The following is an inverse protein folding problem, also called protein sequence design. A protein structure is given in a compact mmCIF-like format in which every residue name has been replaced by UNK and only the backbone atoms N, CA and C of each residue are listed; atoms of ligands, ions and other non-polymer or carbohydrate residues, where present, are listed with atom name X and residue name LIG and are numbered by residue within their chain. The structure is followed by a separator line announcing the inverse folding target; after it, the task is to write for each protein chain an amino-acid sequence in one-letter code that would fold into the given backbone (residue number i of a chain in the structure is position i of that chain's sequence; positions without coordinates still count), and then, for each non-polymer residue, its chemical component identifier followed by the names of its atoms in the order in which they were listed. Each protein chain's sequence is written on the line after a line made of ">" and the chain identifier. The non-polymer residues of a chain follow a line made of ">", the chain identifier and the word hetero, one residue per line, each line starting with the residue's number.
data_IF_090073671367
#
_entry.id   IF_090073671367
#
_cell.length_a   1.000
_cell.length_b   1.000
_cell.length_c   1.000
_cell.angle_alpha   90.00
_cell.angle_beta   90.00
_cell.angle_gamma   90.00
#
_symmetry.space_group_name_H-M   'P 1'
#
loop_
_entity.id
_entity.type
_entity.pdbx_description
1 polymer ?
#
# COMPACT_ATOMS: atom_id res chain seq x y z
N UNK A 1 -22.36 18.19 1.27
CA UNK A 1 -22.13 16.91 0.81
C UNK A 1 -22.60 15.68 1.86
N UNK A 2 -23.33 14.88 1.83
CA UNK A 2 -23.75 13.89 2.64
C UNK A 2 -22.59 12.97 2.39
N UNK A 3 -22.46 11.98 3.89
CA UNK A 3 -20.83 11.22 4.20
C UNK A 3 -21.06 9.99 2.86
N UNK A 4 -22.44 9.89 2.56
CA UNK A 4 -22.51 8.43 1.47
C UNK A 4 -22.14 8.82 0.19
N UNK A 5 -22.08 10.09 -0.17
CA UNK A 5 -22.04 10.61 -1.52
C UNK A 5 -20.35 10.57 -1.73
N UNK A 6 -19.30 11.28 -0.68
CA UNK A 6 -18.31 11.18 -1.25
C UNK A 6 -17.62 9.79 -0.58
N UNK A 7 -18.29 8.76 -0.41
CA UNK A 7 -17.81 7.58 -0.18
C UNK A 7 -17.89 6.67 -1.30
N UNK A 8 -18.89 7.02 -2.22
CA UNK A 8 -19.21 6.41 -3.75
C UNK A 8 -17.90 7.20 -4.85
N UNK A 9 -17.46 8.21 -4.37
CA UNK A 9 -16.70 8.81 -5.59
C UNK A 9 -15.23 8.85 -4.74
N UNK A 10 -14.93 8.14 -3.67
CA UNK A 10 -13.55 8.25 -3.37
C UNK A 10 -12.95 9.30 -3.09
N UNK A 11 -13.28 10.20 -2.78
CA UNK A 11 -12.93 11.55 -2.01
C UNK A 11 -12.42 11.93 -0.89
N UNK A 12 -10.92 12.22 -0.87
CA UNK A 12 -10.42 12.23 0.66
C UNK A 12 -9.53 14.20 0.39
N UNK A 13 -9.74 14.65 1.67
CA UNK A 13 -8.61 15.68 1.86
C UNK A 13 -7.30 15.62 2.36
N UNK A 14 -6.41 16.13 1.68
CA UNK A 14 -5.05 16.19 2.76
C UNK A 14 -4.53 17.26 3.11
N UNK A 15 -3.78 16.77 4.09
CA UNK A 15 -2.78 17.87 4.93
C UNK A 15 -1.33 18.48 4.38
N UNK A 16 -1.09 19.01 3.77
CA UNK A 16 0.41 19.21 3.58
C UNK A 16 1.48 18.87 4.31
N UNK A 17 1.39 18.99 5.82
CA UNK A 17 2.35 18.92 6.67
C UNK A 17 2.95 17.81 6.59
N UNK A 18 1.89 16.55 6.13
CA UNK A 18 1.94 15.53 6.08
C UNK A 18 2.37 14.66 5.61
N UNK A 19 2.36 15.21 3.82
CA UNK A 19 2.33 14.11 2.67
C UNK A 19 4.01 15.27 1.96
N UNK A 20 4.30 16.54 2.27
CA UNK A 20 5.32 17.41 1.65
C UNK A 20 6.45 17.10 2.55
N UNK A 21 7.41 15.71 2.45
CA UNK A 21 8.39 15.60 3.38
C UNK A 21 9.63 16.55 2.62
N UNK A 22 10.72 17.06 2.89
CA UNK A 22 11.74 17.90 2.59
C UNK A 22 12.31 17.35 1.52
N UNK A 23 12.42 15.86 1.11
CA UNK A 23 12.88 15.13 -0.26
C UNK A 23 11.85 15.26 -1.26
N UNK A 24 10.79 15.31 -1.16
CA UNK A 24 9.42 15.74 -1.99
C UNK A 24 9.24 17.11 -2.44
N UNK A 25 9.94 17.61 -0.98
CA UNK A 25 9.75 19.32 -1.71
C UNK A 25 10.57 19.46 -2.51
N UNK A 26 12.37 18.88 -2.38
CA UNK A 26 13.38 19.32 -3.42
C UNK A 26 13.20 18.69 -4.61
N UNK A 27 12.38 17.44 -4.49
CA UNK A 27 11.84 16.92 -6.12
C UNK A 27 10.91 18.01 -6.88
N UNK A 28 9.74 18.58 -5.98
CA UNK A 28 9.05 19.40 -6.86
C UNK A 28 9.35 20.86 -7.02
N UNK A 29 10.71 20.98 -6.48
CA UNK A 29 11.31 22.49 -6.80
C UNK A 29 12.23 22.02 -8.25
N UNK A 30 13.11 21.16 -8.12
CA UNK A 30 13.91 20.78 -9.09
C UNK A 30 12.87 20.65 -10.31
N UNK A 31 11.61 20.58 -10.45
CA UNK A 31 10.58 20.06 -11.57
C UNK A 31 10.33 21.86 -11.98
N UNK A 32 10.42 22.67 -11.63
CA UNK A 32 10.02 23.86 -11.91
C UNK A 32 11.39 24.31 -13.16
N UNK A 33 12.58 23.67 -13.29
CA UNK A 33 13.65 23.83 -14.32
C UNK A 33 12.71 23.49 -15.66
N UNK A 34 11.80 22.27 -15.93
CA UNK A 34 10.79 21.70 -16.67
C UNK A 34 9.82 22.07 -17.18
N UNK A 35 9.10 22.45 -15.71
CA UNK A 35 7.63 22.57 -15.88
C UNK A 35 7.61 23.93 -15.47
N UNK A 36 6.57 24.90 -16.46
CA UNK A 36 5.69 25.98 -15.80
C UNK A 36 4.54 26.01 -15.21
N UNK A 37 3.97 24.55 -15.25
CA UNK A 37 2.41 24.01 -14.87
C UNK A 37 2.26 23.20 -13.90
N UNK A 38 1.61 23.00 -13.06
CA UNK A 38 1.46 21.72 -12.48
C UNK A 38 -0.42 21.42 -12.35
N UNK A 39 -0.49 20.09 -12.83
CA UNK A 39 -2.30 19.83 -13.00
C UNK A 39 -2.58 18.65 -12.09
N UNK A 40 -3.67 19.38 -11.82
CA UNK A 40 -4.65 18.14 -11.09
C UNK A 40 -5.90 17.82 -11.24
N UNK A 41 -5.69 16.58 -12.36
CA UNK A 41 -7.18 16.13 -12.83
C UNK A 41 -7.81 15.56 -12.21
N UNK A 42 -8.24 15.03 -10.41
CA UNK A 42 -9.02 14.72 -9.43
C UNK A 42 -8.84 16.55 -8.18
N UNK A 43 -8.58 17.33 -8.91
CA UNK A 43 -8.56 18.51 -8.20
C UNK A 43 -9.14 18.83 -6.95
N UNK A 44 -10.50 17.85 -6.57
CA UNK A 44 -11.21 18.87 -5.75
C UNK A 44 -11.68 20.26 -4.84
N UNK A 45 -11.40 20.02 -4.25
CA UNK A 45 -10.84 21.71 -3.37
C UNK A 45 -9.87 22.47 -3.63
N UNK A 46 -9.21 21.22 -4.68
CA UNK A 46 -7.87 22.37 -4.85
C UNK A 46 -6.06 22.50 -3.86
N UNK A 47 -6.67 21.17 -3.00
CA UNK A 47 -5.32 21.79 -1.61
C UNK A 47 -3.71 21.20 -2.28
N UNK A 48 -3.76 20.26 -3.30
CA UNK A 48 -2.68 20.01 -3.90
C UNK A 48 -2.29 21.40 -4.64
N UNK A 49 -3.12 21.98 -5.68
CA UNK A 49 -2.72 23.12 -6.15
C UNK A 49 -2.32 24.14 -5.64
N UNK A 50 -2.83 24.24 -4.39
CA UNK A 50 -2.76 25.70 -3.40
C UNK A 50 -0.86 25.12 -3.04
N UNK A 51 -0.33 24.07 -2.01
CA UNK A 51 0.89 23.79 -2.01
C UNK A 51 1.99 23.64 -3.40
N UNK A 52 1.34 23.63 -4.65
CA UNK A 52 2.40 24.03 -5.98
C UNK A 52 2.20 25.29 -6.19
N UNK A 53 1.16 26.14 -6.11
CA UNK A 53 1.30 27.64 -6.14
C UNK A 53 2.09 28.01 -5.04
N UNK A 54 1.95 27.92 -3.71
CA UNK A 54 3.59 28.31 -3.06
C UNK A 54 4.54 27.96 -3.58
N UNK A 55 5.41 26.89 -4.37
CA UNK A 55 6.40 26.76 -5.05
C UNK A 55 6.26 27.38 -6.34
N UNK A 56 5.64 28.29 -6.55
CA UNK A 56 5.67 29.19 -8.11
C UNK A 56 5.00 28.75 -8.95
N UNK A 57 4.25 27.39 -9.19
CA UNK A 57 3.61 26.92 -10.33
C UNK A 57 2.66 27.60 -11.04
N UNK A 58 1.95 27.77 -12.14
CA UNK A 58 0.69 27.62 -12.17
C UNK A 58 0.12 26.50 -12.28
N UNK A 59 -1.34 26.63 -11.66
CA UNK A 59 -1.68 25.85 -11.44
C UNK A 59 -3.30 25.13 -12.71
N UNK A 60 -3.68 24.06 -12.82
CA UNK A 60 -4.72 23.82 -13.37
C UNK A 60 -5.22 22.62 -12.67
N UNK A 61 -6.78 22.85 -12.45
CA UNK A 61 -7.40 21.56 -11.96
C UNK A 61 -8.80 21.27 -12.61
N UNK A 62 -9.24 20.33 -12.30
CA UNK A 62 -9.80 19.41 -13.15
C UNK A 62 -10.83 18.35 -12.31
N UNK A 63 -12.06 18.64 -11.81
CA UNK A 63 -12.89 17.51 -11.30
C UNK A 63 -14.17 17.19 -12.12
N UNK A 64 -14.92 15.84 -11.78
CA UNK A 64 -15.65 14.83 -12.58
C UNK A 64 -17.25 15.65 -11.87
N UNK A 65 -17.38 16.26 -10.47
CA UNK A 65 -17.97 17.06 -9.87
C UNK A 65 -18.80 18.29 -10.51
N UNK A 66 -19.29 19.00 -11.18
CA UNK A 66 -19.57 19.79 -11.59
C UNK A 66 -19.92 21.04 -10.18
N UNK A 67 -20.31 20.79 -9.16
CA UNK A 67 -20.60 21.55 -8.02
C UNK A 67 -19.01 21.99 -7.18
N UNK A 68 -18.15 21.54 -7.20
CA UNK A 68 -16.81 21.54 -7.31
C UNK A 68 -15.92 21.78 -8.15
N UNK A 69 -16.37 21.95 -9.75
CA UNK A 69 -15.40 22.82 -10.45
C UNK A 69 -16.23 24.57 -10.61
N UNK A 70 -17.87 24.50 -10.17
CA UNK A 70 -17.97 25.47 -10.40
C UNK A 70 -17.53 26.53 -9.14
N UNK A 71 -17.44 25.77 -7.39
CA UNK A 71 -16.71 26.19 -6.92
C UNK A 71 -15.70 26.64 -6.52
N UNK A 72 -14.74 26.45 -7.66
CA UNK A 72 -13.18 26.60 -7.29
C UNK A 72 -12.98 26.87 -9.24
N UNK A 73 -13.30 26.89 -9.83
CA UNK A 73 -13.20 27.91 -10.98
C UNK A 73 -12.58 26.67 -12.12
N UNK A 74 -12.42 25.30 -11.77
CA UNK A 74 -11.92 24.44 -12.73
C UNK A 74 -12.55 24.11 -14.23
N UNK A 75 -13.61 24.90 -14.29
CA UNK A 75 -14.25 24.94 -15.40
C UNK A 75 -15.15 23.79 -15.71
N UNK A 76 -15.14 23.09 -17.11
CA UNK A 76 -16.49 22.35 -17.64
C UNK A 76 -16.23 20.78 -16.79
N UNK A 77 -16.63 20.03 -16.22
CA UNK A 77 -17.13 18.79 -15.30
C UNK A 77 -16.11 17.65 -16.45
N UNK A 78 -15.11 16.99 -15.70
CA UNK A 78 -13.97 16.17 -16.40
C UNK A 78 -13.78 14.94 -16.02
N UNK A 79 -14.15 13.36 -16.53
CA UNK A 79 -13.63 12.51 -16.12
C UNK A 79 -12.56 12.61 -16.85
N UNK A 80 -11.49 12.47 -15.93
CA UNK A 80 -10.02 12.60 -16.07
C UNK A 80 -9.87 11.00 -16.01
N UNK A 81 -10.48 9.83 -15.74
CA UNK A 81 -10.35 8.79 -15.83
C UNK A 81 -10.06 8.12 -17.14
N UNK A 82 -11.20 8.56 -17.57
CA UNK A 82 -11.59 8.40 -19.60
C UNK A 82 -11.19 9.29 -20.25
N UNK A 83 -10.95 10.66 -19.67
CA UNK A 83 -10.32 11.86 -20.52
C UNK A 83 -9.15 12.54 -19.90
N UNK A 84 -7.65 12.22 -19.61
CA UNK A 84 -6.64 12.88 -19.29
C UNK A 84 -6.92 14.04 -19.96
N UNK A 85 -7.05 15.68 -19.05
CA UNK A 85 -6.79 16.53 -19.86
C UNK A 85 -5.14 17.05 -20.19
N UNK A 86 -5.32 17.25 -21.43
CA UNK A 86 -3.62 17.83 -21.90
C UNK A 86 -3.41 18.87 -21.93
N UNK A 87 -1.94 18.67 -21.08
CA UNK A 87 -0.88 20.04 -20.83
C UNK A 87 0.45 20.35 -21.34
N UNK A 88 0.70 20.90 -22.25
CA UNK A 88 2.26 20.30 -22.84
C UNK A 88 3.58 20.81 -22.40
N UNK A 89 3.26 21.69 -21.24
CA UNK A 89 3.88 22.18 -20.19
C UNK A 89 4.18 22.17 -18.60
N UNK A 90 3.40 20.31 -18.27
CA UNK A 90 3.23 20.34 -16.91
C UNK A 90 3.11 19.03 -16.77
N UNK A 91 3.60 19.22 -15.20
CA UNK A 91 3.48 17.74 -14.71
C UNK A 91 2.26 17.03 -13.85
N UNK A 92 2.14 16.37 -13.01
CA UNK A 92 0.86 15.80 -12.28
C UNK A 92 1.07 15.76 -10.90
N UNK A 93 0.52 16.66 -10.09
CA UNK A 93 0.34 16.42 -8.94
C UNK A 93 -1.17 15.94 -8.82
N UNK A 94 -1.34 14.83 -7.76
CA UNK A 94 -2.89 14.74 -7.86
C UNK A 94 -2.97 13.01 -6.51
N UNK A 95 -3.97 13.43 -6.14
CA UNK A 95 -4.92 12.50 -4.97
C UNK A 95 -5.79 12.06 -5.84
N UNK A 96 -6.21 11.07 -6.55
CA UNK A 96 -7.02 10.09 -7.63
C UNK A 96 -8.06 9.39 -6.08
N UNK A 97 -9.27 8.89 -7.23
CA UNK A 97 -10.35 8.65 -6.39
C UNK A 97 -10.03 7.41 -5.98
N UNK A 98 -10.29 6.60 -5.23
CA UNK A 98 -9.83 5.05 -4.43
C UNK A 98 -11.21 4.45 -3.83
N UNK A 99 -11.64 3.39 -5.49
CA UNK A 99 -12.85 2.72 -4.99
C UNK A 99 -12.08 1.42 -6.33
N UNK A 100 -12.03 0.51 -5.15
CA UNK A 100 -11.40 -0.73 -5.60
C UNK A 100 -12.93 -1.24 -6.52
N UNK A 101 -12.55 -2.08 -7.43
CA UNK A 101 -13.23 -3.29 -8.25
C UNK A 101 -14.45 -3.71 -7.50
N UNK A 102 -14.24 -4.34 -6.66
CA UNK A 102 -15.07 -5.14 -6.15
C UNK A 102 -15.71 -4.78 -4.40
N UNK A 103 -15.45 -3.42 -4.13
CA UNK A 103 -16.29 -2.51 -3.41
C UNK A 103 -17.40 -1.72 -4.40
N UNK A 104 -16.89 -1.15 -5.34
CA UNK A 104 -17.53 -0.66 -6.57
C UNK A 104 -18.69 -1.28 -6.52
N UNK A 105 -18.83 -2.75 -6.81
CA UNK A 105 -20.12 -4.11 -7.42
C UNK A 105 -20.71 -3.99 -6.10
N UNK A 106 -20.08 -4.18 -5.14
CA UNK A 106 -20.67 -4.49 -4.04
C UNK A 106 -21.52 -3.16 -3.59
N UNK A 107 -21.03 -2.38 -3.65
CA UNK A 107 -22.02 -0.72 -3.40
C UNK A 107 -22.90 -0.28 -4.41
N UNK A 108 -23.06 -1.45 -5.57
CA UNK A 108 -23.40 -1.10 -7.05
C UNK A 108 -23.30 0.52 -7.47
N UNK A 109 -22.16 0.98 -7.59
CA UNK A 109 -21.24 2.49 -8.01
C UNK A 109 -21.59 1.77 -9.30
N UNK A 110 -21.80 3.68 -9.92
CA UNK A 110 -21.82 3.61 -11.34
C UNK A 110 -20.28 3.64 -11.79
N UNK A 111 -19.36 3.76 -11.16
CA UNK A 111 -17.83 2.73 -11.40
C UNK A 111 -17.24 1.71 -11.66
N UNK A 112 -18.42 0.78 -12.01
CA UNK A 112 -18.43 -0.21 -12.29
C UNK A 112 -17.98 -0.54 -13.90
N UNK A 113 -18.48 0.89 -14.44
CA UNK A 113 -18.11 0.59 -15.94
C UNK A 113 -16.70 0.64 -16.17
N UNK A 114 -16.45 1.62 -15.36
CA UNK A 114 -14.58 1.46 -15.86
C UNK A 114 -13.73 0.26 -15.69
N UNK A 115 -14.66 -0.90 -15.14
CA UNK A 115 -14.00 -1.86 -14.74
C UNK A 115 -14.32 -2.68 -15.82
N UNK A 116 -14.74 -2.86 -16.69
CA UNK A 116 -15.39 -3.58 -17.53
C UNK A 116 -14.72 -3.42 -18.99
N UNK A 117 -14.68 -4.75 -19.83
CA UNK A 117 -13.56 -4.93 -21.17
C UNK A 117 -14.10 -3.89 -22.22
N UNK A 118 -15.12 -3.57 -21.91
CA UNK A 118 -15.63 -2.51 -23.12
C UNK A 118 -15.08 -0.43 -22.21
N UNK A 119 -14.90 -0.89 -21.26
CA UNK A 119 -13.83 0.86 -21.30
C UNK A 119 -12.44 0.39 -21.66
N UNK A 120 -12.25 1.65 -22.20
CA UNK A 120 -11.38 1.61 -23.30
C UNK A 120 -9.82 2.22 -22.34
N UNK A 121 -9.74 1.65 -21.29
CA UNK A 121 -8.25 1.69 -20.73
C UNK A 121 -7.72 0.97 -21.45
N UNK A 122 -6.52 1.20 -22.30
CA UNK A 122 -5.30 0.37 -22.76
C UNK A 122 -4.40 -0.74 -21.44
N UNK A 123 -4.94 -1.28 -21.03
CA UNK A 123 -4.33 -2.26 -20.35
C UNK A 123 -4.07 -3.56 -21.42
N UNK A 124 -2.69 -3.62 -21.36
CA UNK A 124 -2.63 -5.12 -21.35
C UNK A 124 -3.22 -6.36 -21.04
N UNK A 125 -3.57 -7.25 -21.61
CA UNK A 125 -4.54 -8.63 -20.75
C UNK A 125 -3.71 -8.82 -19.50
N UNK A 126 -2.63 -8.91 -19.50
CA UNK A 126 -2.11 -9.32 -18.35
C UNK A 126 -1.48 -8.40 -17.22
N UNK A 127 -2.14 -7.20 -17.55
CA UNK A 127 -1.83 -6.31 -16.37
C UNK A 127 -3.85 -5.75 -15.90
N UNK A 128 -4.68 -6.41 -16.81
CA UNK A 128 -6.12 -5.89 -16.79
C UNK A 128 -6.62 -6.75 -14.57
N UNK A 129 -5.88 -7.66 -14.31
CA UNK A 129 -5.51 -8.14 -13.00
C UNK A 129 -5.55 -7.52 -11.73
N UNK A 130 -4.39 -6.68 -11.91
CA UNK A 130 -3.84 -5.60 -11.23
C UNK A 130 -4.08 -4.27 -11.28
N UNK A 131 -5.46 -4.11 -12.33
CA UNK A 131 -5.67 -2.49 -12.51
C UNK A 131 -6.80 -2.76 -11.78
N UNK A 132 -7.19 -3.12 -10.49
CA UNK A 132 -8.33 -3.46 -9.78
C UNK A 132 -8.99 -2.48 -8.71
N UNK A 133 -8.45 -1.03 -9.15
CA UNK A 133 -9.05 -0.37 -8.40
C UNK A 133 -8.76 1.45 -9.11
N UNK A 134 -9.92 2.09 -8.73
CA UNK A 134 -9.65 3.54 -10.13
C UNK A 134 -8.39 4.39 -9.64
N UNK A 135 -7.96 4.56 -8.25
CA UNK A 135 -6.33 4.75 -8.66
C UNK A 135 -5.56 4.52 -9.83
N UNK A 136 -5.50 3.03 -9.91
CA UNK A 136 -4.77 2.58 -10.60
C UNK A 136 -5.10 2.66 -12.03
N UNK A 137 -6.30 2.77 -12.29
CA UNK A 137 -6.47 3.33 -14.08
C UNK A 137 -6.31 4.55 -14.07
N UNK A 138 -6.20 5.55 -13.24
CA UNK A 138 -6.41 7.19 -13.08
C UNK A 138 -4.03 7.30 -13.65
N UNK A 139 -3.50 6.29 -12.77
CA UNK A 139 -1.93 5.90 -13.17
C UNK A 139 -1.90 5.94 -13.99
N UNK A 140 -2.47 4.62 -14.72
CA UNK A 140 -1.68 3.85 -16.11
C UNK A 140 -2.35 4.95 -17.49
N UNK A 141 -3.78 5.80 -17.61
CA UNK A 141 -3.98 6.38 -18.38
C UNK A 141 -3.04 7.83 -18.36
N UNK A 142 -2.55 8.58 -17.12
CA UNK A 142 -2.27 9.76 -16.72
C UNK A 142 -0.55 9.25 -17.41
N UNK A 143 0.13 8.09 -17.12
CA UNK A 143 1.71 7.95 -17.29
C UNK A 143 1.93 7.43 -19.16
N UNK A 144 0.85 7.87 -19.78
CA UNK A 144 0.95 8.07 -21.52
C UNK A 144 1.02 9.13 -21.54
N UNK A 145 0.72 10.05 -20.97
CA UNK A 145 0.36 11.43 -21.47
C UNK A 145 1.68 12.12 -20.96
N UNK A 146 1.87 12.49 -19.29
CA UNK A 146 2.93 12.45 -19.02
C UNK A 146 4.21 11.95 -18.30
N UNK A 147 5.52 12.43 -18.16
CA UNK A 147 7.14 12.32 -18.05
C UNK A 147 7.01 12.07 -16.82
N UNK A 148 6.30 13.14 -16.08
CA UNK A 148 6.98 13.11 -14.21
C UNK A 148 5.09 13.61 -13.70
N UNK A 149 5.29 12.59 -12.81
CA UNK A 149 3.64 12.87 -11.85
C UNK A 149 4.24 12.20 -10.81
N UNK A 150 3.14 12.99 -9.46
CA UNK A 150 3.42 12.76 -7.94
C UNK A 150 2.12 12.26 -7.46
N UNK A 151 1.57 11.57 -7.38
CA UNK A 151 0.57 10.93 -6.66
C UNK A 151 0.27 9.96 -5.21
N UNK A 152 -0.57 10.52 -4.64
CA UNK A 152 -0.97 10.47 -2.69
C UNK A 152 -1.90 9.26 -2.96
N UNK A 153 -1.45 7.91 -3.10
CA UNK A 153 -2.18 6.84 -3.36
C UNK A 153 -2.38 5.69 -2.15
N UNK A 154 -3.18 4.60 -1.93
CA UNK A 154 -3.38 3.49 -1.09
C UNK A 154 -1.76 2.73 -0.83
N UNK A 155 -1.56 2.44 0.09
CA UNK A 155 -0.21 1.73 0.62
C UNK A 155 -0.06 0.71 -0.46
N UNK A 156 -0.99 -0.01 -0.52
CA UNK A 156 -1.49 -1.32 -1.14
C UNK A 156 -0.75 -1.25 -2.52
N UNK A 157 0.04 -0.30 -3.29
CA UNK A 157 0.45 -0.11 -4.41
C UNK A 157 1.65 -0.74 -4.80
N UNK A 158 2.41 -0.61 -2.64
CA UNK A 158 3.60 -1.29 -3.05
C UNK A 158 3.96 -2.67 -3.31
N UNK A 159 2.87 -3.17 -3.07
CA UNK A 159 2.87 -4.67 -4.08
C UNK A 159 2.43 -5.06 -4.70
N UNK A 160 1.87 -4.04 -5.60
CA UNK A 160 1.04 -3.95 -6.70
C UNK A 160 2.44 -3.51 -7.98
N UNK A 161 3.90 -2.92 -7.83
CA UNK A 161 4.94 -2.11 -8.36
C UNK A 161 5.47 -3.48 -8.88
N UNK A 162 5.31 -4.72 -8.41
CA UNK A 162 6.27 -5.84 -8.28
C UNK A 162 5.38 -6.13 -9.91
N UNK A 163 4.13 -6.49 -10.28
CA UNK A 163 3.18 -6.91 -10.76
C UNK A 163 3.41 -6.06 -12.42
N UNK A 164 3.48 -4.98 -12.00
CA UNK A 164 3.51 -3.77 -13.18
C UNK A 164 4.62 -2.81 -13.28
N UNK A 165 5.48 -3.89 -14.01
CA UNK A 165 6.90 -3.55 -14.67
C UNK A 165 7.33 -1.99 -15.30
N UNK A 166 6.33 -1.89 -16.39
CA UNK A 166 6.58 -0.62 -16.65
C UNK A 166 6.53 1.00 -15.68
N UNK A 167 5.18 0.76 -14.62
CA UNK A 167 5.52 1.98 -13.75
C UNK A 167 6.94 1.95 -12.84
N UNK A 168 7.11 0.16 -12.39
CA UNK A 168 8.76 0.31 -11.65
C UNK A 168 9.79 0.79 -12.49
N UNK A 169 9.84 1.25 -14.38
CA UNK A 169 10.47 1.42 -14.70
C UNK A 169 10.93 3.01 -14.89
N UNK A 170 9.47 3.62 -14.63
CA UNK A 170 9.48 5.09 -14.33
C UNK A 170 9.56 5.62 -13.01
N UNK A 171 9.76 4.52 -11.59
CA UNK A 171 9.68 4.77 -10.44
C UNK A 171 10.62 5.43 -10.25
N UNK A 172 10.76 7.03 -9.81
CA UNK A 172 11.71 7.65 -9.17
C UNK A 172 11.83 7.56 -7.84
N UNK A 173 10.67 7.67 -7.38
CA UNK A 173 10.42 7.91 -5.34
C UNK A 173 9.27 7.04 -5.35
N UNK A 174 9.19 6.22 -4.06
CA UNK A 174 7.80 5.92 -3.30
C UNK A 174 8.26 6.26 -1.71
N UNK A 175 7.54 6.83 -1.35
CA UNK A 175 7.44 7.47 0.75
C UNK A 175 6.34 6.62 0.90
N UNK A 176 6.79 5.64 2.02
CA UNK A 176 5.41 4.91 2.85
C UNK A 176 5.41 6.38 4.18
N UNK A 177 3.76 6.57 3.62
CA UNK A 177 3.77 7.59 4.94
C UNK A 177 2.91 6.67 6.37
N UNK A 178 3.75 6.96 7.56
CA UNK A 178 3.30 6.39 8.92
C UNK A 178 2.36 7.05 9.56
N UNK A 179 2.05 8.50 9.77
CA UNK A 179 1.30 9.52 9.38
C UNK A 179 0.05 9.20 8.92
N UNK A 180 -1.07 9.68 9.25
CA UNK A 180 -2.19 9.97 8.28
C UNK A 180 -2.17 11.38 7.58
N UNK A 181 -2.34 11.34 6.28
CA UNK A 181 -2.57 12.75 5.81
C UNK A 181 -3.97 13.24 5.61
N UNK A 182 -4.70 12.45 5.88
CA UNK A 182 -6.29 12.80 6.18
C UNK A 182 -6.86 13.23 7.37
N UNK A 183 -7.99 14.07 6.96
CA UNK A 183 -8.53 14.56 8.41
C UNK A 183 -10.14 13.72 8.38
N UNK A 184 -10.04 12.78 7.68
CA UNK A 184 -11.87 12.50 6.85
C UNK A 184 -11.48 10.60 7.34
N UNK A 185 -10.36 10.15 6.91
CA UNK A 185 -10.12 8.69 7.11
C UNK A 185 -8.91 8.33 7.67
N UNK A 186 -9.20 7.01 8.01
CA UNK A 186 -7.50 6.31 8.65
C UNK A 186 -7.04 5.53 7.50
N UNK A 187 -6.62 5.76 6.18
CA UNK A 187 -6.72 4.74 4.97
C UNK A 187 -5.25 4.77 4.62
N UNK A 188 -4.51 4.02 5.03
CA UNK A 188 -2.65 4.35 4.36
C UNK A 188 -2.83 4.31 3.02
N UNK A 189 -1.43 5.33 3.01
CA UNK A 189 -1.10 5.54 1.35
C UNK A 189 0.46 6.13 1.83
N UNK A 190 0.73 6.27 0.48
CA UNK A 190 1.83 6.59 0.13
C UNK A 190 1.97 7.48 -1.00
N UNK A 191 3.24 7.80 -1.09
CA UNK A 191 3.30 9.21 -2.09
C UNK A 191 4.13 8.38 -3.23
N UNK A 192 3.96 8.13 -4.27
CA UNK A 192 4.80 7.39 -5.29
C UNK A 192 5.09 9.07 -6.52
N UNK A 193 5.79 8.71 -6.94
CA UNK A 193 6.42 10.07 -7.69
C UNK A 193 6.99 9.09 -9.08
N UNK A 194 6.49 8.88 -10.41
CA UNK A 194 6.96 8.76 -11.90
C UNK A 194 7.97 9.96 -12.21
N UNK A 195 8.71 9.45 -13.24
CA UNK A 195 10.01 10.35 -14.00
C UNK A 195 9.98 9.83 -15.04
N UNK A 196 9.69 9.65 -16.11
CA UNK A 196 10.66 9.48 -17.58
C UNK A 196 11.78 9.49 -17.73
N UNK A 197 12.50 10.58 -17.24
CA UNK A 197 13.85 11.05 -17.36
C UNK A 197 14.79 10.26 -16.28
N UNK A 198 14.34 10.67 -15.01
CA UNK A 198 15.31 10.40 -13.51
C UNK A 198 14.88 8.94 -12.84
N UNK A 199 14.69 7.92 -13.12
CA UNK A 199 13.62 6.70 -13.16
C UNK A 199 14.93 6.07 -11.56
N UNK A 200 15.04 6.70 -10.31
CA UNK A 200 16.13 6.20 -8.91
C UNK A 200 15.73 5.08 -8.25
N UNK A 201 14.20 4.42 -8.28
CA UNK A 201 13.53 4.12 -7.63
C UNK A 201 13.64 3.81 -6.24
N UNK A 202 14.18 5.07 -6.05
CA UNK A 202 14.01 5.43 -3.82
C UNK A 202 13.07 5.13 -3.68
N UNK A 203 13.29 4.28 -1.66
CA UNK A 203 12.49 4.21 -0.95
C UNK A 203 12.43 4.91 0.13
N UNK A 204 11.47 5.58 0.56
CA UNK A 204 11.02 5.65 1.83
C UNK A 204 10.51 5.98 2.73
N UNK A 205 10.43 5.98 4.18
CA UNK A 205 9.53 6.08 5.49
C UNK A 205 9.93 7.31 5.85
N UNK A 206 8.42 8.11 5.78
CA UNK A 206 8.78 9.26 6.11
C UNK A 206 9.89 10.30 5.52
N UNK A 207 10.19 10.60 6.43
CA UNK A 207 11.82 11.53 6.22
C UNK A 207 13.02 10.56 5.86
N UNK A 208 12.91 9.25 6.51
CA UNK A 208 14.10 8.25 6.32
C UNK A 208 14.44 7.66 5.21
N UNK A 209 15.14 7.75 3.94
CA UNK A 209 15.64 6.82 3.33
C UNK A 209 16.14 5.41 3.69
N UNK A 210 15.34 4.52 3.14
CA UNK A 210 15.43 3.28 3.07
C UNK A 210 16.85 2.35 2.29
N UNK A 211 16.56 3.19 0.75
CA UNK A 211 17.40 2.42 -0.12
C UNK A 211 16.72 2.69 -1.34
N UNK A 212 16.96 1.75 -2.11
CA UNK A 212 15.86 1.68 -3.51
C UNK A 212 15.07 0.34 -2.94
N UNK A 213 13.49 0.32 -3.96
CA UNK A 213 12.44 -0.27 -3.73
C UNK A 213 13.10 -1.78 -4.61
N UNK A 214 14.03 -2.14 -5.23
CA UNK A 214 14.91 -3.17 -5.28
C UNK A 214 15.41 -3.93 -4.72
N UNK A 215 16.25 -3.03 -4.17
CA UNK A 215 17.43 -3.52 -2.97
C UNK A 215 16.00 -4.21 -2.01
N UNK A 216 15.17 -3.54 -1.51
CA UNK A 216 14.42 -4.03 -0.07
C UNK A 216 13.04 -5.28 -0.69
N UNK A 217 13.17 -4.80 -2.32
CA UNK A 217 12.31 -5.67 -2.73
C UNK A 217 12.91 -7.54 -2.67
N UNK A 218 14.42 -7.03 -2.52
CA UNK A 218 15.41 -8.73 -3.14
C UNK A 218 14.48 -9.32 -1.51
N UNK A 219 15.14 -8.76 -0.22
CA UNK A 219 15.36 -8.77 0.68
C UNK A 219 13.33 -9.84 1.34
N UNK A 220 12.66 -9.04 0.71
CA UNK A 220 11.11 -9.78 0.34
C UNK A 220 11.05 -10.74 -0.08
N UNK A 221 11.72 -10.55 -1.40
CA UNK A 221 11.29 -12.05 -2.36
C UNK A 221 12.28 -13.20 -1.59
N UNK A 222 13.62 -13.14 -1.07
CA UNK A 222 14.33 -14.45 -0.27
C UNK A 222 13.23 -14.89 0.39
N UNK A 223 12.72 -14.40 1.24
CA UNK A 223 11.59 -15.20 2.15
C UNK A 223 10.68 -16.00 1.03
N UNK A 224 10.46 -15.50 0.18
CA UNK A 224 9.04 -16.09 -0.73
C UNK A 224 9.70 -17.21 -1.13
N UNK A 225 10.82 -17.24 -1.81
CA UNK A 225 11.91 -18.55 -2.29
C UNK A 225 11.71 -20.11 -0.90
N UNK A 226 11.39 -19.32 0.15
CA UNK A 226 11.44 -20.52 1.67
C UNK A 226 10.07 -21.50 1.05
N UNK A 227 10.26 -22.88 1.45
CA UNK A 227 9.76 -23.92 1.27
C UNK A 227 8.24 -23.63 2.12
N UNK A 228 6.79 -23.93 1.09
CA UNK A 228 5.69 -23.33 1.93
C UNK A 228 5.00 -24.51 2.66
N UNK A 229 5.28 -26.21 2.88
CA UNK A 229 5.02 -27.21 3.01
C UNK A 229 5.74 -28.33 3.34
N UNK A 230 6.68 -27.94 4.31
CA UNK A 230 7.57 -29.18 5.03
C UNK A 230 7.33 -29.48 5.96
N UNK A 231 6.07 -28.71 7.16
CA UNK A 231 5.91 -29.14 8.14
C UNK A 231 3.96 -28.89 7.87
N UNK A 232 2.98 -29.76 7.76
CA UNK A 232 1.67 -29.52 7.86
C UNK A 232 1.35 -28.54 8.55
N UNK A 233 0.73 -27.08 8.09
CA UNK A 233 0.53 -26.09 9.41
C UNK A 233 -1.22 -25.88 9.02
N UNK A 234 -1.91 -26.53 9.49
CA UNK A 234 -3.51 -26.39 9.07
C UNK A 234 -3.61 -24.89 10.01
N UNK A 235 -4.10 -23.30 9.55
CA UNK A 235 -4.60 -22.57 10.44
C UNK A 235 -6.17 -22.35 10.51
N UNK A 236 -6.21 -21.42 11.37
CA UNK A 236 -7.85 -21.32 12.08
C UNK A 236 -8.20 -23.09 12.66
N UNK A 237 -7.49 -23.62 13.12
CA UNK A 237 -8.08 -25.07 14.02
C UNK A 237 -7.77 -24.43 15.84
N UNK A 238 -9.23 -24.69 16.19
CA UNK A 238 -8.83 -24.24 17.39
C UNK A 238 -8.52 -25.15 18.53
N UNK A 239 -7.82 -26.22 18.45
CA UNK A 239 -7.60 -27.43 19.11
C UNK A 239 -6.06 -26.75 18.71
N UNK A 240 -5.67 -26.34 17.56
CA UNK A 240 -4.08 -26.18 17.37
C UNK A 240 -3.32 -25.82 19.33
N UNK A 241 -2.15 -26.63 18.56
CA UNK A 241 -1.19 -26.23 19.97
C UNK A 241 0.06 -24.94 19.47
N UNK A 242 -0.40 -24.03 18.29
CA UNK A 242 0.37 -23.65 18.06
C UNK A 242 -0.37 -21.63 17.65
N UNK A 243 -0.22 -20.92 18.50
CA UNK A 243 -1.25 -19.77 18.14
C UNK A 243 -0.10 -18.28 17.25
N UNK A 244 -1.28 -17.83 16.42
CA UNK A 244 0.17 -16.84 15.67
C UNK A 244 -1.04 -15.81 15.37
N UNK A 245 -0.11 -14.73 15.82
CA UNK A 245 -0.52 -12.84 15.69
C UNK A 245 -0.24 -12.44 14.61
N UNK A 246 -1.46 -12.46 13.62
CA UNK A 246 -0.98 -11.91 12.47
C UNK A 246 -0.96 -9.88 12.02
N UNK A 247 -1.18 -9.32 13.41
CA UNK A 247 -1.75 -8.09 13.31
C UNK A 247 -1.41 -7.43 14.49
N UNK A 248 -0.37 -6.36 14.38
CA UNK A 248 0.29 -5.67 15.38
C UNK A 248 -1.02 -5.14 16.15
N UNK A 249 -0.74 -5.14 17.69
CA UNK A 249 -1.83 -4.96 18.76
C UNK A 249 -1.62 -3.09 18.79
N UNK A 250 -2.72 -2.38 19.74
CA UNK A 250 -2.58 -0.85 19.74
C UNK A 250 -1.40 -0.70 20.73
N UNK A 251 -1.28 -1.66 21.84
CA UNK A 251 -0.62 -1.37 23.12
C UNK A 251 1.04 -1.13 22.49
N UNK A 252 1.71 -0.09 23.16
CA UNK A 252 2.89 0.18 22.68
C UNK A 252 4.15 -0.75 23.65
N UNK A 253 4.15 -1.52 24.37
CA UNK A 253 4.69 -2.75 24.83
C UNK A 253 5.34 -4.06 24.32
N UNK A 254 5.36 -3.28 23.01
CA UNK A 254 5.20 -4.92 22.10
C UNK A 254 4.88 -6.50 22.36
N UNK A 255 4.09 -6.07 23.55
CA UNK A 255 3.15 -7.55 24.19
C UNK A 255 2.53 -8.11 23.16
N UNK A 256 2.01 -7.54 22.16
CA UNK A 256 0.65 -7.97 21.12
C UNK A 256 1.74 -7.57 19.52
N UNK A 257 2.79 -7.78 18.97
CA UNK A 257 3.66 -7.45 18.54
C UNK A 257 2.86 -9.10 17.07
N UNK A 258 2.90 -9.24 15.41
CA UNK A 258 2.99 -10.11 14.93
C UNK A 258 4.09 -11.30 15.38
N UNK A 259 3.75 -11.81 15.91
CA UNK A 259 4.70 -13.61 16.01
C UNK A 259 3.58 -14.46 16.47
N UNK A 260 4.55 -15.67 16.77
CA UNK A 260 4.35 -16.81 17.37
C UNK A 260 4.24 -16.96 18.56
N UNK A 261 3.38 -17.94 19.38
CA UNK A 261 3.04 -17.93 20.44
C UNK A 261 2.69 -19.57 21.12
N UNK A 262 3.22 -19.76 22.40
CA UNK A 262 2.42 -21.44 22.39
C UNK A 262 0.90 -21.20 22.15
N UNK A 263 0.08 -22.07 22.30
CA UNK A 263 -1.04 -21.90 21.73
C UNK A 263 -1.93 -21.22 23.05
N UNK A 264 -1.67 -21.84 24.46
CA UNK A 264 -2.46 -21.09 25.49
C UNK A 264 -1.75 -19.60 26.14
N UNK A 265 -0.51 -19.41 25.39
CA UNK A 265 -0.43 -17.74 25.68
C UNK A 265 -1.07 -16.71 24.93
N UNK A 266 -1.52 -17.28 23.67
CA UNK A 266 -2.26 -16.67 22.90
C UNK A 266 -3.23 -15.42 23.27
N UNK A 267 -3.81 -15.70 24.25
CA UNK A 267 -4.73 -15.00 25.51
C UNK A 267 -5.91 -14.53 24.85
N UNK A 268 -6.09 -15.28 23.76
CA UNK A 268 -7.59 -15.92 23.39
C UNK A 268 -8.63 -16.62 23.34
N UNK A 269 -9.82 -16.77 23.63
CA UNK A 269 -10.76 -17.87 23.60
C UNK A 269 -10.96 -18.55 22.41
N UNK A 270 -10.17 -19.43 22.45
CA UNK A 270 -10.62 -20.53 20.96
C UNK A 270 -11.66 -20.63 20.42
N UNK A 271 -13.23 -20.67 21.86
CA UNK A 271 -14.28 -20.88 20.82
C UNK A 271 -14.65 -20.21 20.08
N UNK A 272 -13.83 -18.58 20.09
CA UNK A 272 -14.32 -17.24 19.41
C UNK A 272 -13.52 -17.06 17.69
N UNK A 273 -12.67 -18.27 17.87
CA UNK A 273 -11.62 -18.45 16.55
C UNK A 273 -12.65 -18.65 15.10
N UNK A 274 -12.78 -17.51 14.24
CA UNK A 274 -13.62 -17.65 13.02
C UNK A 274 -13.01 -18.35 12.33
N UNK A 275 -13.37 -19.64 11.21
CA UNK A 275 -12.50 -19.49 10.01
C UNK A 275 -11.99 -19.05 8.99
N UNK A 276 -12.42 -17.73 9.10
CA UNK A 276 -11.99 -16.54 8.53
C UNK A 276 -11.04 -15.40 9.26
N UNK A 277 -10.50 -16.00 10.49
CA UNK A 277 -10.17 -15.53 11.38
C UNK A 277 -8.82 -14.60 10.52
N UNK A 278 -7.95 -13.06 10.62
CA UNK A 278 -7.32 -12.71 9.93
C UNK A 278 -6.48 -12.03 10.88
N UNK A 279 -6.88 -12.10 12.35
CA UNK A 279 -5.88 -11.13 12.87
C UNK A 279 -4.86 -12.28 14.81
N UNK A 280 -5.86 -12.99 14.57
CA UNK A 280 -5.29 -14.15 15.50
C UNK A 280 -6.12 -15.61 15.12
N UNK A 281 -5.06 -16.47 14.92
CA UNK A 281 -5.61 -17.83 14.62
C UNK A 281 -4.57 -19.04 16.02
N UNK A 282 -5.36 -20.30 15.82
CA UNK A 282 -4.93 -21.29 16.61
C UNK A 282 -4.13 -21.86 14.75
N UNK A 283 -3.10 -22.65 15.48
CA UNK A 283 -2.58 -23.88 14.37
C UNK A 283 -2.56 -24.72 14.36
N UNK A 284 -3.14 -26.02 14.22
CA UNK A 284 -2.28 -27.22 14.27
C UNK A 284 -1.16 -27.70 13.28
N UNK A 285 -0.31 -28.09 14.24
CA UNK A 285 1.25 -28.69 13.51
C UNK A 285 1.51 -29.60 14.19
N UNK A 286 2.03 -30.94 13.84
CA UNK A 286 2.37 -32.27 14.13
C UNK A 286 3.65 -32.06 14.61
N UNK A 287 4.10 -31.49 15.30
CA UNK A 287 5.09 -31.24 16.19
C UNK A 287 5.49 -31.38 17.78
N UNK A 288 6.65 -32.13 18.43
CA UNK A 288 6.83 -32.85 19.80
C UNK A 288 6.98 -30.91 20.64
N UNK A 289 6.68 -30.97 21.63
CA UNK A 289 6.45 -30.06 22.45
C UNK A 289 7.46 -29.07 22.61
N UNK A 290 9.40 -29.74 22.68
CA UNK A 290 10.21 -29.01 23.07
C UNK A 290 10.87 -28.78 21.57
N UNK A 291 10.96 -29.65 20.60
CA UNK A 291 10.64 -29.00 19.43
C UNK A 291 9.98 -27.56 18.93
N UNK A 292 8.57 -27.84 19.14
CA UNK A 292 7.91 -26.82 19.11
C UNK A 292 7.82 -25.38 19.77
N UNK A 293 8.97 -25.48 20.64
CA UNK A 293 9.37 -24.42 21.71
C UNK A 293 9.99 -23.90 20.79
N UNK A 294 11.80 -24.45 20.51
CA UNK A 294 12.78 -24.27 19.76
C UNK A 294 12.06 -23.42 18.46
N UNK A 295 11.43 -24.05 17.42
CA UNK A 295 10.75 -23.31 16.09
C UNK A 295 10.38 -22.28 16.86
N UNK A 296 9.68 -22.13 17.22
CA UNK A 296 8.59 -20.69 18.04
C UNK A 296 9.76 -19.45 17.57
N UNK A 297 10.48 -19.58 19.50
CA UNK A 297 11.48 -19.09 18.92
C UNK A 297 12.13 -18.60 17.97
N UNK A 298 12.67 -19.26 17.55
CA UNK A 298 13.43 -18.86 15.95
C UNK A 298 12.80 -18.05 14.79
N UNK A 299 11.12 -18.80 14.60
CA UNK A 299 10.17 -18.01 13.99
C UNK A 299 10.07 -16.66 14.68
N UNK A 300 9.97 -16.33 15.53
CA UNK A 300 10.00 -15.28 16.13
C UNK A 300 11.01 -14.00 15.73
N UNK A 301 12.70 -14.42 15.98
CA UNK A 301 13.47 -14.06 15.31
C UNK A 301 13.73 -14.01 14.27
N UNK A 302 13.17 -14.95 13.61
CA UNK A 302 13.19 -14.32 11.97
C UNK A 302 11.92 -13.23 11.19
N UNK A 303 10.99 -13.52 11.98
CA UNK A 303 10.01 -12.38 12.21
C UNK A 303 10.63 -10.99 11.92
N UNK A 304 11.08 -10.85 13.59
CA UNK A 304 11.68 -9.26 13.53
C UNK A 304 12.72 -9.04 12.91
N UNK A 305 13.96 -10.30 12.24
CA UNK A 305 14.92 -10.26 11.13
C UNK A 305 14.16 -9.56 10.14
N UNK A 306 13.47 -10.00 9.61
CA UNK A 306 12.39 -9.63 8.17
C UNK A 306 11.94 -8.26 8.29
N UNK A 307 11.37 -8.10 9.89
CA UNK A 307 10.50 -6.53 9.79
C UNK A 307 11.58 -5.56 9.47
N UNK A 308 12.77 -5.74 10.45
CA UNK A 308 13.90 -5.01 10.57
C UNK A 308 14.25 -4.88 9.18
N UNK A 309 14.99 -6.06 8.44
CA UNK A 309 15.64 -5.77 7.28
C UNK A 309 14.60 -5.53 5.86
N UNK A 310 13.24 -5.35 5.92
CA UNK A 310 12.47 -4.31 4.76
C UNK A 310 11.30 -3.60 5.14
N UNK A 311 11.65 -2.70 6.93
CA UNK A 311 10.96 -1.92 7.25
C UNK A 311 9.58 -1.78 7.37
N UNK A 312 9.37 -2.97 7.06
CA UNK A 312 7.77 -3.39 7.34
C UNK A 312 7.29 -3.20 6.04
N UNK A 313 7.54 -2.50 4.92
CA UNK A 313 7.45 -1.67 3.65
C UNK A 313 6.31 -2.73 2.93
N UNK A 314 6.70 -4.46 3.00
CA UNK A 314 6.07 -5.14 2.27
C UNK A 314 5.11 -5.97 3.00
N UNK A 315 4.98 -5.18 4.52
CA UNK A 315 3.74 -6.02 5.45
C UNK A 315 2.69 -4.90 5.12
N UNK A 316 1.09 -5.51 5.35
CA UNK A 316 -0.14 -5.12 4.85
C UNK A 316 -0.17 -3.74 6.05
N UNK A 317 -0.25 -2.82 5.37
CA UNK A 317 -1.18 -1.85 6.38
C UNK A 317 -1.95 -2.25 6.75
N UNK A 318 -2.30 -1.86 8.18
CA UNK A 318 -3.40 -2.27 8.49
C UNK A 318 -4.31 -0.86 9.30
N UNK A 319 -5.55 -0.23 8.81
CA UNK A 319 -6.60 0.44 9.13
C UNK A 319 -6.36 0.84 11.07
N UNK A 320 -5.83 2.07 11.54
CA UNK A 320 -5.97 2.19 12.54
C UNK A 320 -4.16 2.29 13.48
N UNK A 321 -3.99 3.22 14.16
CA UNK A 321 -2.98 3.48 14.50
C UNK A 321 -2.32 2.53 15.88
N UNK A 322 -1.01 2.48 16.28
CA UNK A 322 -0.70 2.47 18.17
C UNK A 322 -1.14 3.52 18.81
N UNK A 323 -1.23 3.41 20.34
CA UNK A 323 -1.48 4.70 20.59
C UNK A 323 -0.30 5.89 20.45
N UNK A 324 0.81 5.78 20.36
CA UNK A 324 1.75 6.30 19.56
C UNK A 324 1.91 6.69 18.24
N UNK A 325 0.90 6.51 17.54
CA UNK A 325 0.62 7.01 16.22
C UNK A 325 1.31 6.09 15.11
N UNK A 326 2.13 5.23 15.56
CA UNK A 326 2.87 4.17 14.59
C UNK A 326 1.47 3.36 13.94
N UNK A 327 1.91 3.35 12.95
CA UNK A 327 1.11 2.22 11.42
C UNK A 327 0.95 1.07 11.68
N UNK A 328 0.01 0.34 12.10
CA UNK A 328 -0.33 -1.29 12.77
C UNK A 328 0.31 -2.41 11.33
N UNK A 329 0.93 -2.93 11.35
CA UNK A 329 0.74 -4.26 10.36
C UNK A 329 0.17 -5.03 10.15
N UNK A 330 0.01 -6.02 9.12
CA UNK A 330 -0.15 -7.17 9.34
C UNK A 330 0.57 -8.29 8.36
N UNK A 331 1.08 -9.35 8.55
CA UNK A 331 1.81 -10.56 7.94
C UNK A 331 0.67 -11.60 7.64
N UNK A 332 0.85 -11.66 6.23
CA UNK A 332 -0.53 -12.96 5.65
C UNK A 332 0.11 -14.32 6.17
N UNK A 333 -0.28 -15.27 6.09
CA UNK A 333 0.01 -16.22 6.53
C UNK A 333 0.57 -17.09 5.53
N UNK A 334 0.69 -16.84 4.36
CA UNK A 334 1.96 -17.63 3.63
C UNK A 334 2.93 -17.16 3.90
N UNK A 335 3.27 -15.67 3.75
CA UNK A 335 4.59 -15.03 4.76
C UNK A 335 5.12 -16.27 6.13
N UNK A 336 4.15 -15.81 6.62
CA UNK A 336 4.37 -16.19 8.29
C UNK A 336 4.62 -18.04 8.39
N UNK A 337 4.26 -18.44 7.23
CA UNK A 337 4.00 -20.40 7.20
C UNK A 337 5.52 -20.44 6.67
N UNK A 338 6.12 -19.81 5.73
CA UNK A 338 7.63 -19.63 5.59
C UNK A 338 8.54 -19.29 6.17
N UNK A 339 8.07 -18.34 7.60
CA UNK A 339 9.03 -17.79 7.84
C UNK A 339 9.53 -19.05 9.15
N UNK A 340 8.02 -19.64 9.79
CA UNK A 340 8.05 -20.69 10.47
C UNK A 340 8.32 -22.14 9.49
N UNK A 341 8.36 -22.45 8.76
CA UNK A 341 9.08 -23.91 8.07
C UNK A 341 10.43 -23.32 7.99
N UNK A 342 11.03 -22.41 7.85
CA UNK A 342 12.42 -22.07 7.58
C UNK A 342 13.28 -21.95 9.10
N UNK A 343 12.79 -21.40 10.31
CA UNK A 343 12.71 -21.91 11.50
C UNK A 343 12.63 -23.15 12.09
N UNK A 344 11.79 -24.02 11.72
CA UNK A 344 11.84 -25.73 11.87
C UNK A 344 13.13 -26.19 11.02
N UNK A 345 13.62 -25.95 9.82
CA UNK A 345 14.62 -26.30 9.02
C UNK A 345 15.98 -26.06 10.14
N UNK A 346 16.60 -24.68 10.34
CA UNK A 346 17.13 -24.30 11.53
C UNK A 346 17.48 -25.13 12.45
N UNK A 347 16.44 -25.28 12.98
CA UNK A 347 16.10 -25.56 14.87
C UNK A 347 16.19 -27.52 14.28
N UNK A 348 16.10 -27.83 13.25
CA UNK A 348 16.38 -29.60 12.82
C UNK A 348 17.72 -30.13 12.32
N UNK A 349 18.78 -28.77 12.28
CA UNK A 349 20.04 -28.78 11.89
C UNK A 349 19.84 -29.21 9.74
N UNK A 350 18.85 -28.90 9.20
CA UNK A 350 18.68 -29.42 8.37
C UNK A 350 19.05 -28.13 7.11
N UNK A 351 19.90 -28.22 5.90
CA UNK A 351 19.80 -26.89 4.99
C UNK A 351 18.43 -27.03 4.40
N UNK A 352 18.10 -25.74 4.65
CA UNK A 352 16.48 -25.19 3.68
C UNK A 352 16.95 -25.97 2.32
N UNK A 353 15.51 -26.34 1.58
CA UNK A 353 15.83 -26.87 0.05
C UNK A 353 16.30 -25.97 -0.76
N UNK A 354 16.72 -25.97 -1.75
CA UNK A 354 16.52 -24.77 -2.83
C UNK A 354 15.73 -24.95 -3.38
N UNK A 355 14.79 -23.86 -3.82
CA UNK A 355 13.28 -23.59 -4.49
C UNK A 355 13.65 -24.34 -5.32
#
# INVERSE_FOLDING_TARGET
>A
MSSGSKRNLGQYFTRDEVWLRPHLVEHLRSLRTQYTTCLDPFAGDGHLLQAATSMGFTTVGHDVDEAICTANGWGTPNDSILHVPQHNDAFVLTNPPYLAKNSAKRLNAPAVSYFLPEAVIPSSDEHAAVLDDLFKLAIEQTLVHYADSVWIVPESVVQDLELLPHWRARLHSLTVLEDNPFTDTEHPVCVLVFSANKPNGELWKNDTRLGTYDEIRALHNEILTLPRALTPMKFNAPAGRLGYRAVDGTKEDNSMRIRFYHGDDLGYDRRRIKVSSRHLTYIDVALEQDTLTAVIEEANRRIEAYRAATHDVFLTAFMGNTKTGIRRRRMDYHLARRLFNAAFFAVNGQSTPSP
#
